data_IF_850307027458
#
_entry.id   IF_850307027458
#
_cell.length_a   1.000
_cell.length_b   1.000
_cell.length_c   1.000
_cell.angle_alpha   90.00
_cell.angle_beta   90.00
_cell.angle_gamma   90.00
#
_symmetry.space_group_name_H-M   'P 1'
#
loop_
_entity.id
_entity.type
_entity.pdbx_description
1 polymer ?
#
# COMPACT_ATOMS: atom_id res chain seq x y z
N UNK A 1 -21.75 -11.84 -9.04
CA UNK A 1 -21.16 -12.74 -8.31
C UNK A 1 -20.48 -13.02 -6.90
N UNK A 2 -20.22 -11.22 -6.23
CA UNK A 2 -20.25 -11.36 -5.20
C UNK A 2 -21.22 -11.41 -4.19
N UNK A 3 -22.39 -11.32 -4.48
CA UNK A 3 -23.53 -11.07 -3.60
C UNK A 3 -24.11 -12.44 -2.40
N UNK A 4 -23.35 -12.99 -2.81
CA UNK A 4 -23.72 -14.47 -1.95
C UNK A 4 -22.63 -15.11 -1.03
N UNK A 5 -21.78 -13.79 -0.51
CA UNK A 5 -20.93 -14.00 0.44
C UNK A 5 -19.88 -14.34 -0.68
N UNK A 6 -18.48 -13.30 0.19
CA UNK A 6 -17.24 -13.65 -0.13
C UNK A 6 -16.50 -15.37 -0.22
N UNK A 7 -15.93 -15.70 -0.65
CA UNK A 7 -15.29 -17.34 -0.70
C UNK A 7 -14.83 -16.90 0.86
N UNK A 8 -14.40 -17.61 1.77
CA UNK A 8 -14.17 -17.44 3.05
C UNK A 8 -12.58 -18.39 3.08
N UNK A 9 -12.74 -19.50 2.08
CA UNK A 9 -11.68 -20.57 1.63
C UNK A 9 -10.96 -20.19 0.75
N UNK A 10 -9.81 -20.53 0.35
CA UNK A 10 -8.71 -20.07 -0.34
C UNK A 10 -8.81 -20.66 -2.05
N UNK A 11 -9.58 -22.13 -1.96
CA UNK A 11 -9.85 -22.79 -3.27
C UNK A 11 -10.92 -21.90 -3.59
N UNK A 12 -12.13 -21.41 -3.15
CA UNK A 12 -12.90 -20.81 -3.52
C UNK A 12 -12.44 -19.48 -4.01
N UNK A 13 -11.83 -19.11 -3.46
CA UNK A 13 -11.30 -17.32 -3.97
C UNK A 13 -10.53 -17.39 -4.64
N UNK A 14 -9.53 -18.65 -4.91
CA UNK A 14 -8.79 -18.25 -6.04
C UNK A 14 -9.44 -19.05 -7.17
N UNK A 15 -10.48 -20.16 -7.83
CA UNK A 15 -11.51 -20.24 -8.52
C UNK A 15 -12.09 -19.47 -8.93
N UNK A 16 -12.56 -18.00 -8.55
CA UNK A 16 -13.49 -17.14 -8.51
C UNK A 16 -12.41 -16.20 -9.03
N UNK A 17 -11.71 -15.46 -8.24
CA UNK A 17 -10.48 -14.54 -8.77
C UNK A 17 -9.64 -14.61 -9.90
N UNK A 18 -9.34 -16.35 -9.81
CA UNK A 18 -8.15 -16.45 -11.42
C UNK A 18 -9.41 -16.51 -12.89
N UNK A 19 -10.64 -16.36 -12.81
CA UNK A 19 -11.52 -16.33 -13.97
C UNK A 19 -11.28 -14.63 -14.42
N UNK A 20 -11.03 -13.76 -13.42
CA UNK A 20 -11.21 -12.59 -13.73
C UNK A 20 -9.50 -11.46 -13.88
N UNK A 21 -8.78 -11.82 -12.92
CA UNK A 21 -8.00 -11.68 -12.47
C UNK A 21 -6.13 -12.16 -12.85
N UNK A 22 -5.19 -11.89 -13.19
CA UNK A 22 -3.72 -12.62 -12.78
C UNK A 22 -3.53 -12.76 -11.53
N UNK A 23 -3.97 -14.13 -10.57
CA UNK A 23 -3.67 -13.98 -9.04
C UNK A 23 -2.22 -13.62 -8.47
N UNK A 24 -1.12 -14.09 -8.94
CA UNK A 24 0.00 -13.50 -9.05
C UNK A 24 0.64 -12.13 -8.95
N UNK A 25 -0.02 -11.38 -10.25
CA UNK A 25 -0.11 -9.41 -10.32
C UNK A 25 -0.91 -9.02 -9.03
N UNK A 26 -1.69 -9.68 -8.87
CA UNK A 26 -2.71 -8.92 -7.47
C UNK A 26 -2.00 -8.97 -6.14
N UNK A 27 -1.54 -10.98 -5.67
CA UNK A 27 -1.20 -10.67 -4.79
C UNK A 27 0.13 -10.37 -4.38
N UNK A 28 0.88 -10.02 -5.65
CA UNK A 28 2.06 -9.12 -5.49
C UNK A 28 2.54 -7.67 -5.23
N UNK A 29 0.70 -6.98 -5.89
CA UNK A 29 0.66 -5.79 -5.55
C UNK A 29 0.27 -5.29 -3.87
N UNK A 30 -0.38 -6.43 -3.23
CA UNK A 30 -0.86 -6.46 -2.31
C UNK A 30 0.64 -6.52 -0.90
N UNK A 31 1.67 -7.46 -1.44
CA UNK A 31 2.30 -7.36 -0.84
C UNK A 31 3.79 -6.43 -1.03
N UNK A 32 3.22 -6.18 -2.03
CA UNK A 32 4.29 -4.62 -2.24
C UNK A 32 3.65 -2.94 -1.65
N UNK A 33 2.32 -3.17 -1.67
CA UNK A 33 1.86 -2.20 -1.01
C UNK A 33 1.56 -2.07 0.50
N UNK A 34 1.41 -3.34 0.96
CA UNK A 34 1.77 -3.32 2.26
C UNK A 34 3.48 -3.10 3.37
N UNK A 35 4.24 -3.44 2.14
CA UNK A 35 5.70 -3.41 2.58
C UNK A 35 5.96 -2.56 2.46
N UNK A 36 5.42 -1.43 1.53
CA UNK A 36 6.07 -0.06 1.48
C UNK A 36 5.09 0.73 3.03
N UNK A 37 4.08 0.29 2.98
CA UNK A 37 2.94 0.87 3.96
C UNK A 37 2.09 2.22 3.26
N UNK A 38 1.78 1.70 2.63
CA UNK A 38 0.82 2.65 1.64
C UNK A 38 -0.60 3.05 2.29
N UNK A 39 -0.42 3.73 3.17
CA UNK A 39 -1.67 3.86 4.50
C UNK A 39 -2.41 4.58 3.50
N UNK A 40 -2.91 5.26 2.01
CA UNK A 40 -3.63 5.62 1.25
C UNK A 40 -4.69 5.10 0.13
N UNK A 41 -3.66 3.43 0.45
CA UNK A 41 -3.97 2.85 -0.73
C UNK A 41 -5.45 1.86 -0.68
N UNK A 42 -5.58 1.03 -1.47
CA UNK A 42 -7.02 0.24 -2.13
C UNK A 42 -6.91 -0.93 -0.40
N UNK A 43 -5.79 -0.83 0.54
CA UNK A 43 -5.95 -1.84 1.77
C UNK A 43 -6.29 -0.92 2.74
N UNK A 44 -6.36 0.07 2.69
CA UNK A 44 -6.47 0.82 4.04
C UNK A 44 -7.72 1.68 3.54
N UNK A 45 -8.72 1.38 4.54
CA UNK A 45 -10.19 2.28 4.16
C UNK A 45 -10.39 3.10 5.17
N UNK A 46 -10.53 4.16 4.83
CA UNK A 46 -10.94 5.46 5.57
C UNK A 46 -12.39 6.24 5.28
N UNK A 47 -12.29 7.11 6.64
CA UNK A 47 -13.67 7.29 5.70
C UNK A 47 -13.92 8.91 5.65
N UNK A 48 -14.08 9.72 4.56
CA UNK A 48 -14.22 11.36 5.20
C UNK A 48 -15.13 11.11 4.13
N UNK A 49 -16.23 12.14 5.49
CA UNK A 49 -17.40 13.01 5.55
C UNK A 49 -18.60 11.99 4.75
N UNK A 50 -18.14 10.66 4.56
CA UNK A 50 -19.17 9.08 4.48
C UNK A 50 -18.69 8.39 4.78
N UNK A 51 -18.93 7.24 3.47
CA UNK A 51 -18.76 5.69 3.77
C UNK A 51 -17.14 5.69 3.58
N UNK A 52 -16.63 4.53 4.74
CA UNK A 52 -15.58 3.99 4.63
C UNK A 52 -14.87 3.67 2.97
N UNK A 53 -13.80 4.22 1.97
CA UNK A 53 -13.64 3.85 0.84
C UNK A 53 -11.94 3.80 0.60
N UNK A 54 -11.60 2.71 -0.03
CA UNK A 54 -10.45 2.47 -0.73
C UNK A 54 -9.99 3.64 -1.61
N UNK A 55 -8.74 4.03 -1.81
CA UNK A 55 -7.92 4.99 -2.47
C UNK A 55 -6.99 4.63 -3.05
N UNK A 56 -6.71 5.56 -4.27
CA UNK A 56 -5.39 6.02 -5.02
C UNK A 56 -5.29 4.51 -5.55
N UNK A 57 -6.22 4.23 -6.28
CA UNK A 57 -5.82 2.98 -7.62
C UNK A 57 -6.77 3.40 -8.24
N UNK A 58 -6.40 2.30 -9.25
CA UNK A 58 -7.46 1.99 -10.30
C UNK A 58 -7.37 0.39 -10.97
N UNK A 59 -9.03 0.29 -11.33
CA UNK A 59 -8.91 -1.10 -12.10
C UNK A 59 -9.12 -0.54 -13.51
N UNK A 60 -8.14 -1.66 -13.98
CA UNK A 60 -8.23 -1.50 -15.39
C UNK A 60 -8.80 -3.05 -16.16
N UNK A 61 -9.55 -3.23 -16.60
CA UNK A 61 -10.17 -4.03 -17.73
C UNK A 61 -9.47 -4.20 -18.80
N UNK A 62 -8.53 -5.61 -19.67
CA UNK A 62 -7.83 -5.39 -20.57
C UNK A 62 -9.06 -5.82 -21.89
N UNK A 63 -9.25 -5.03 -22.43
CA UNK A 63 -10.51 -5.86 -23.48
C UNK A 63 -10.09 -7.31 -24.36
N UNK A 64 -8.49 -7.64 -24.50
CA UNK A 64 -8.75 -8.77 -25.45
C UNK A 64 -8.58 -9.88 -24.17
N UNK A 65 -8.50 -9.96 -23.27
CA UNK A 65 -7.83 -11.21 -22.40
C UNK A 65 -9.28 -11.02 -21.07
N UNK A 66 -10.28 -9.79 -20.84
CA UNK A 66 -11.32 -9.54 -20.13
C UNK A 66 -10.73 -9.39 -18.62
N UNK A 67 -9.47 -9.82 -18.35
CA UNK A 67 -9.06 -9.67 -16.78
C UNK A 67 -9.06 -8.15 -16.58
N UNK A 68 -9.09 -8.39 -15.42
CA UNK A 68 -9.13 -7.01 -14.68
C UNK A 68 -7.73 -6.89 -13.77
N UNK A 69 -6.63 -5.88 -14.25
CA UNK A 69 -5.99 -5.41 -13.64
C UNK A 69 -5.66 -4.15 -12.36
N UNK A 70 -5.05 -4.39 -11.52
CA UNK A 70 -5.14 -3.13 -10.27
C UNK A 70 -3.81 -2.29 -10.92
N UNK A 71 -4.10 -0.85 -10.86
CA UNK A 71 -2.52 0.41 -11.00
C UNK A 71 -2.76 1.07 -9.97
N UNK A 72 -1.73 1.08 -9.22
CA UNK A 72 -1.29 1.85 -8.39
C UNK A 72 -1.46 3.35 -8.93
N UNK A 73 -1.48 4.54 -7.78
CA UNK A 73 -2.22 5.82 -8.18
C UNK A 73 -1.70 6.81 -6.67
N UNK A 74 -0.74 7.48 -6.84
CA UNK A 74 -0.60 8.84 -5.83
C UNK A 74 0.04 7.68 -4.58
N UNK A 75 1.61 7.74 -4.95
CA UNK A 75 2.14 6.80 -3.90
C UNK A 75 2.88 7.32 -2.92
N UNK A 76 2.29 8.81 -2.74
CA UNK A 76 3.07 9.71 -1.79
C UNK A 76 2.89 9.84 -0.14
N UNK A 77 1.78 8.48 -0.07
CA UNK A 77 1.44 8.26 1.75
C UNK A 77 2.21 7.29 2.16
N UNK A 78 3.20 6.76 0.77
CA UNK A 78 4.22 5.62 1.73
C UNK A 78 5.38 5.76 2.57
N UNK A 79 5.34 4.51 3.20
CA UNK A 79 6.79 4.53 4.21
C UNK A 79 6.40 6.07 5.41
N UNK A 80 4.88 6.15 5.53
CA UNK A 80 5.20 6.93 6.52
C UNK A 80 4.65 6.68 8.06
N UNK A 81 4.92 6.49 8.96
CA UNK A 81 5.66 5.48 10.43
C UNK A 81 6.70 4.90 10.77
N UNK A 82 7.70 5.32 9.65
CA UNK A 82 9.41 4.96 9.74
C UNK A 82 9.84 6.15 10.88
N UNK A 83 9.63 7.40 11.13
CA UNK A 83 9.59 8.26 11.52
C UNK A 83 8.90 8.43 12.87
N UNK A 84 9.85 7.98 13.99
CA UNK A 84 9.57 8.35 15.32
C UNK A 84 8.69 9.52 15.40
N UNK A 85 9.12 11.00 14.68
CA UNK A 85 8.64 12.30 15.16
C UNK A 85 8.03 12.75 14.14
N UNK A 86 7.41 11.55 13.13
CA UNK A 86 7.20 12.35 12.35
C UNK A 86 6.16 13.56 12.19
N UNK A 87 5.89 14.39 11.02
CA UNK A 87 5.61 15.97 10.87
C UNK A 87 3.99 14.90 10.78
N UNK A 88 3.83 13.94 10.28
CA UNK A 88 2.31 13.26 10.50
C UNK A 88 2.47 12.07 11.69
N UNK A 89 1.67 12.69 12.68
CA UNK A 89 1.56 12.18 13.70
C UNK A 89 0.28 10.51 13.87
N UNK A 90 0.31 10.91 12.19
CA UNK A 90 -0.65 9.39 11.69
C UNK A 90 0.48 8.00 12.47
N UNK A 91 -0.45 7.35 13.39
CA UNK A 91 0.26 6.04 13.86
C UNK A 91 -0.27 5.18 12.15
N UNK A 92 1.12 4.76 11.54
CA UNK A 92 0.58 3.91 10.31
C UNK A 92 -0.62 2.97 10.80
N UNK A 93 -1.53 2.99 10.03
CA UNK A 93 -2.98 1.96 10.25
C UNK A 93 -2.58 1.11 10.45
N UNK A 94 -3.18 -0.29 11.13
CA UNK A 94 -3.21 -1.11 11.27
C UNK A 94 -2.75 -1.91 10.03
N UNK A 95 -2.21 -2.80 9.94
CA UNK A 95 -2.39 -3.69 8.64
C UNK A 95 -3.48 -4.46 9.08
N UNK A 96 -4.92 -4.54 8.07
CA UNK A 96 -6.22 -5.01 9.08
C UNK A 96 -6.31 -5.61 7.55
N UNK A 97 -5.58 -6.10 6.49
CA UNK A 97 -5.57 -6.95 5.72
C UNK A 97 -6.40 -8.73 5.74
N UNK A 98 -7.19 -8.59 5.59
CA UNK A 98 -7.81 -9.74 5.90
C UNK A 98 -8.57 -10.03 7.67
N UNK A 99 -8.00 -9.05 8.14
CA UNK A 99 -8.90 -8.82 9.55
C UNK A 99 -10.18 -8.47 9.08
N UNK A 100 -11.14 -9.43 9.58
CA UNK A 100 -12.41 -8.90 9.77
C UNK A 100 -13.25 -8.68 11.59
N UNK A 101 -11.91 -9.49 11.91
CA UNK A 101 -12.49 -9.57 13.50
C UNK A 101 -13.49 -8.83 14.56
N UNK A 102 -12.83 -7.37 14.26
CA UNK A 102 -13.43 -5.88 14.80
C UNK A 102 -14.20 -5.06 14.14
N UNK A 103 -14.21 -5.16 12.65
CA UNK A 103 -14.90 -3.88 12.81
C UNK A 103 -15.37 -3.92 11.30
N UNK A 104 -16.39 -4.16 10.61
CA UNK A 104 -17.02 -3.51 9.65
C UNK A 104 -17.68 -2.09 10.09
N UNK A 105 -17.62 -2.15 11.76
CA UNK A 105 -18.26 -0.89 11.86
C UNK A 105 -16.81 0.26 12.12
N UNK A 106 -17.32 1.33 11.70
CA UNK A 106 -15.99 2.35 11.62
C UNK A 106 -15.31 2.64 13.23
N UNK A 107 -13.77 2.79 13.11
CA UNK A 107 -13.26 3.11 14.46
C UNK A 107 -12.54 4.11 14.45
N UNK A 108 -12.14 4.64 15.26
CA UNK A 108 -10.96 5.95 14.75
C UNK A 108 -9.31 5.65 14.61
N UNK A 109 -9.42 6.38 13.80
CA UNK A 109 -7.69 6.28 12.78
C UNK A 109 -7.14 7.23 13.46
N UNK A 110 -5.93 7.72 13.42
CA UNK A 110 -5.24 8.79 13.46
C UNK A 110 -5.05 9.92 14.13
N UNK A 111 -4.18 10.72 13.93
CA UNK A 111 -4.71 11.97 14.30
C UNK A 111 -5.55 12.82 13.79
N UNK A 112 -5.98 12.64 12.77
CA UNK A 112 -6.86 13.27 11.76
C UNK A 112 -8.27 13.29 12.23
N UNK A 113 -8.42 12.36 13.22
CA UNK A 113 -9.64 12.47 14.02
C UNK A 113 -10.79 11.33 12.87
N UNK A 114 -10.08 10.58 11.69
CA UNK A 114 -10.77 10.02 10.69
C UNK A 114 -10.78 8.86 11.35
N UNK A 115 -12.13 8.22 10.43
CA UNK A 115 -12.51 6.66 10.87
C UNK A 115 -12.17 6.12 9.87
N UNK A 116 -11.68 4.83 9.89
CA UNK A 116 -11.27 3.27 9.28
C UNK A 116 -12.28 2.32 9.18
N UNK A 117 -12.32 1.97 8.55
CA UNK A 117 -13.10 0.32 8.63
C UNK A 117 -11.93 -0.89 8.26
N UNK A 118 -11.93 -2.00 8.81
CA UNK A 118 -11.67 -2.85 8.13
C UNK A 118 -11.23 -3.60 6.38
N UNK A 119 -10.60 -3.17 5.61
CA UNK A 119 -10.32 -3.71 4.39
C UNK A 119 -11.08 -4.84 4.11
N UNK A 120 -10.81 -5.78 4.45
CA UNK A 120 -11.22 -7.04 4.85
C UNK A 120 -12.62 -7.64 5.12
N UNK A 121 -13.53 -6.31 5.48
CA UNK A 121 -14.72 -6.79 5.16
C UNK A 121 -15.60 -6.11 3.80
N UNK A 122 -14.53 -6.04 2.97
CA UNK A 122 -15.11 -5.75 1.68
C UNK A 122 -14.74 -7.40 1.06
N UNK A 123 -15.90 -7.90 0.43
CA UNK A 123 -15.46 -9.40 -0.35
C UNK A 123 -14.69 -9.76 -1.02
N UNK A 124 -13.89 -8.65 -1.72
CA UNK A 124 -13.44 -8.86 -2.78
C UNK A 124 -11.75 -8.92 -1.57
N UNK A 125 -11.62 -7.60 -0.98
CA UNK A 125 -10.27 -7.81 -0.58
C UNK A 125 -10.17 -9.16 0.41
N UNK A 126 -11.81 -9.72 0.72
CA UNK A 126 -11.35 -10.61 2.34
C UNK A 126 -11.22 -12.07 0.99
N UNK A 127 -11.52 -11.90 -0.35
CA UNK A 127 -11.07 -13.16 -1.06
C UNK A 127 -9.70 -13.46 -1.54
N UNK A 128 -8.96 -11.90 -1.54
CA UNK A 128 -7.64 -11.54 -1.88
C UNK A 128 -6.77 -12.28 -0.67
N UNK A 129 -6.91 -11.70 0.17
CA UNK A 129 -6.88 -12.06 1.79
C UNK A 129 -6.62 -13.59 1.77
N UNK A 130 -7.25 -14.18 1.62
CA UNK A 130 -7.77 -15.98 2.11
C UNK A 130 -6.06 -16.76 1.01
N UNK A 131 -5.85 -16.30 0.50
CA UNK A 131 -4.66 -16.42 -0.45
C UNK A 131 -3.20 -16.58 0.27
N UNK A 132 -3.51 -17.34 1.20
CA UNK A 132 -2.56 -17.00 2.74
C UNK A 132 -0.87 -17.72 2.40
N UNK A 133 -1.34 -18.96 1.26
CA UNK A 133 -0.20 -19.46 0.51
C UNK A 133 0.89 -18.52 -0.37
N UNK A 134 -0.13 -18.15 -1.68
CA UNK A 134 0.77 -17.31 -2.32
C UNK A 134 1.13 -15.79 -1.78
N UNK A 135 0.68 -15.57 -0.97
CA UNK A 135 1.52 -14.55 -0.26
C UNK A 135 2.16 -14.54 0.41
N UNK A 136 2.45 -15.44 1.18
CA UNK A 136 3.87 -15.90 2.17
C UNK A 136 4.81 -16.42 0.74
N UNK A 137 4.50 -16.72 0.12
CA UNK A 137 5.50 -16.97 -1.18
C UNK A 137 5.62 -15.56 -2.11
N UNK A 138 4.98 -15.07 -2.10
CA UNK A 138 5.56 -13.69 -3.06
C UNK A 138 5.92 -12.63 -2.05
N UNK A 139 5.68 -12.61 -0.55
CA UNK A 139 6.39 -11.61 0.63
C UNK A 139 7.62 -12.58 0.81
N UNK A 140 8.14 -13.81 0.60
CA UNK A 140 9.47 -14.11 0.93
C UNK A 140 10.40 -13.58 -0.19
N UNK A 141 9.44 -14.14 -1.46
CA UNK A 141 10.69 -13.15 -2.04
C UNK A 141 11.23 -12.36 -2.43
N UNK A 142 10.06 -11.48 -2.43
CA UNK A 142 10.07 -9.85 -2.68
C UNK A 142 11.13 -9.51 -1.48
N UNK A 143 11.01 -9.62 -0.02
CA UNK A 143 11.53 -9.68 0.87
C UNK A 143 13.21 -10.00 0.72
N UNK A 144 13.26 -11.07 0.33
CA UNK A 144 15.05 -11.88 -0.15
C UNK A 144 15.37 -11.40 -1.02
N UNK A 145 14.69 -10.39 -2.17
CA UNK A 145 14.69 -9.87 -3.13
C UNK A 145 15.04 -8.48 -3.65
N UNK A 146 14.16 -7.75 -4.44
CA UNK A 146 14.12 -6.65 -4.54
C UNK A 146 13.85 -5.37 -3.51
N UNK A 147 13.18 -5.87 -2.24
CA UNK A 147 12.91 -5.59 -1.10
C UNK A 147 13.81 -5.69 -0.48
N UNK A 148 14.43 -6.38 -0.33
CA UNK A 148 16.44 -6.62 0.72
C UNK A 148 16.97 -5.16 1.04
N UNK A 149 17.72 -5.37 2.17
CA UNK A 149 18.18 -4.42 2.71
C UNK A 149 19.44 -3.81 1.93
N UNK A 150 19.91 -4.97 1.26
CA UNK A 150 20.97 -4.58 0.18
C UNK A 150 20.51 -3.92 -0.92
N UNK A 151 19.27 -4.55 -1.40
CA UNK A 151 18.54 -4.15 -2.88
C UNK A 151 17.68 -2.15 -2.50
N UNK A 152 17.02 -2.21 -1.46
CA UNK A 152 16.50 -1.18 -1.50
C UNK A 152 17.53 0.06 -0.81
N UNK A 153 18.82 -0.82 -0.29
CA UNK A 153 19.98 0.44 0.29
C UNK A 153 20.57 1.04 -1.09
N UNK A 154 21.23 0.45 -2.01
CA UNK A 154 21.51 0.62 -3.62
C UNK A 154 21.04 1.36 -4.27
N UNK A 155 19.33 1.44 -4.43
CA UNK A 155 18.50 2.34 -5.00
C UNK A 155 18.49 3.21 -4.16
N UNK A 156 18.41 3.68 -2.90
CA UNK A 156 18.62 4.78 -2.13
C UNK A 156 19.74 6.07 -2.37
N UNK A 157 20.74 5.22 -2.19
CA UNK A 157 21.80 5.41 -2.70
C UNK A 157 22.12 6.02 -4.12
N UNK A 158 21.28 5.43 -4.82
CA UNK A 158 21.49 6.04 -6.90
C UNK A 158 20.69 6.85 -6.66
N UNK A 159 19.09 6.85 -6.43
CA UNK A 159 18.65 8.09 -6.63
C UNK A 159 18.90 9.09 -5.76
N UNK A 160 19.83 8.90 -4.09
CA UNK A 160 20.33 10.03 -3.82
C UNK A 160 21.63 11.00 -4.66
N UNK A 161 22.78 10.20 -5.24
CA UNK A 161 23.67 10.61 -6.09
C UNK A 161 22.44 11.28 -7.19
N UNK A 162 21.63 10.87 -7.63
CA UNK A 162 21.11 11.43 -8.81
C UNK A 162 20.15 12.87 -8.99
N UNK A 163 19.46 12.71 -7.64
CA UNK A 163 18.67 13.73 -7.52
C UNK A 163 19.56 15.07 -6.27
N UNK A 164 20.99 14.74 -6.16
CA UNK A 164 21.34 15.87 -4.79
C UNK A 164 21.54 17.36 -5.71
N UNK A 165 22.18 17.10 -7.14
CA UNK A 165 22.88 18.04 -7.81
C UNK A 165 21.53 19.07 -7.66
N UNK A 166 19.78 18.08 -7.85
CA UNK A 166 18.79 19.41 -8.14
C UNK A 166 18.26 20.09 -6.80
N UNK A 167 18.62 19.21 -5.83
CA UNK A 167 17.95 20.05 -4.27
C UNK A 167 18.90 20.77 -3.65
N UNK A 168 19.69 20.81 -4.34
CA UNK A 168 21.08 21.55 -4.21
C UNK A 168 20.59 23.30 -4.95
N UNK A 169 20.10 23.14 -6.40
CA UNK A 169 19.83 23.99 -7.33
C UNK A 169 18.29 24.59 -6.66
N UNK A 170 17.19 23.83 -6.27
CA UNK A 170 16.32 23.98 -5.66
C UNK A 170 16.41 25.21 -4.40
N UNK A 171 16.99 24.34 -3.30
CA UNK A 171 17.01 24.82 -2.28
C UNK A 171 18.17 26.80 -2.12
N UNK A 172 18.74 26.70 -3.79
CA UNK A 172 19.16 28.08 -3.89
C UNK A 172 17.90 28.89 -4.83
N UNK A 173 17.25 28.21 -4.87
CA UNK A 173 16.07 29.43 -5.98
C UNK A 173 14.36 29.26 -5.48
N UNK A 174 14.12 28.37 -4.36
CA UNK A 174 13.18 28.70 -3.60
C UNK A 174 12.75 28.08 -2.18
N UNK A 175 12.68 30.00 -1.42
CA UNK A 175 12.66 29.56 0.15
C UNK A 175 11.76 28.31 0.65
N UNK A 176 10.63 28.03 0.20
CA UNK A 176 10.46 26.97 0.57
C UNK A 176 10.87 25.31 0.30
N UNK A 177 11.83 25.05 -0.38
CA UNK A 177 12.63 24.00 -0.43
C UNK A 177 13.27 23.89 0.60
N UNK A 178 13.27 22.54 0.79
CA UNK A 178 14.00 22.34 1.94
C UNK A 178 15.70 22.36 1.95
N UNK A 179 16.42 22.78 2.87
CA UNK A 179 17.74 22.38 2.29
C UNK A 179 18.66 21.06 2.22
N UNK A 180 19.98 21.45 1.61
CA UNK A 180 20.70 19.70 1.02
C UNK A 180 20.76 19.15 2.51
N UNK A 181 20.89 20.32 3.74
CA UNK A 181 21.24 19.26 4.96
C UNK A 181 19.80 18.42 5.51
N UNK A 182 18.72 19.23 5.47
CA UNK A 182 17.64 18.36 5.63
C UNK A 182 17.18 17.70 4.81
N UNK A 183 17.45 17.66 3.72
CA UNK A 183 16.85 16.39 2.73
C UNK A 183 18.00 15.36 3.24
N UNK A 184 19.35 15.46 3.37
CA UNK A 184 20.50 14.16 3.44
C UNK A 184 19.87 13.87 4.75
N UNK A 185 19.16 14.64 5.48
CA UNK A 185 18.86 13.61 7.53
C UNK A 185 17.34 13.16 6.90
N UNK A 186 16.84 13.17 6.24
CA UNK A 186 15.65 12.74 5.60
C UNK A 186 15.61 11.90 5.05
N UNK A 187 16.74 11.26 3.88
CA UNK A 187 17.28 10.20 3.00
C UNK A 187 18.15 9.28 4.03
N UNK A 188 18.79 9.49 5.06
CA UNK A 188 19.73 8.73 6.02
C UNK A 188 19.04 8.00 7.23
N UNK A 189 17.06 8.69 6.64
CA UNK A 189 15.55 8.26 8.08
C UNK A 189 15.43 6.95 7.18
N UNK A 190 15.31 7.02 6.22
CA UNK A 190 14.69 5.60 5.33
C UNK A 190 15.45 4.17 5.69
#
# INVERSE_FOLDING_TARGET
LLDSGAPTDEEAARRVLSKWTDLEAFVAYAVVDRAIHHDDGPFHWYCIDGPCEPHNFYFYEEPASRRVHIIPWDLDNSLQGWTPEALNPVTAMPDAFGDTSNACDPFPFGSFNLLQRSAGCDPLVAAWASLDDEFERIDNNFRSGPFSIESVTMHVEGWRDQIAPHVAEAAALHDDAPSVAEWNSSVDQL
#
